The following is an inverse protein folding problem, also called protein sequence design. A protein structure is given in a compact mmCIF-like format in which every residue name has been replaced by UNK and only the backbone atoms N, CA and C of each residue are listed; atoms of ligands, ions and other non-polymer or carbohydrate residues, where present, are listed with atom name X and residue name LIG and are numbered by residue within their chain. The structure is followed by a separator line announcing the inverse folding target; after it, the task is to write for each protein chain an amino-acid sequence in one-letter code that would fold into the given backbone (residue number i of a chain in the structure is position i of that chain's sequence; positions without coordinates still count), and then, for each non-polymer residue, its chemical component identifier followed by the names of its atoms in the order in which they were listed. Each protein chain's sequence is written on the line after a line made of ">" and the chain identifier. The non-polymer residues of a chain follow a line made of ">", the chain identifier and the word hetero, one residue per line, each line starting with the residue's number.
data_IF_969669787909
#
_entry.id   IF_969669787909
#
_cell.length_a   1.000
_cell.length_b   1.000
_cell.length_c   1.000
_cell.angle_alpha   90.00
_cell.angle_beta   90.00
_cell.angle_gamma   90.00
#
_symmetry.space_group_name_H-M   'P 1'
#
loop_
_entity.id
_entity.type
_entity.pdbx_description
1 polymer ?
#
# COMPACT_ATOMS: atom_id res chain seq x y z
N UNK A 1 17.25 -5.01 5.14
CA UNK A 1 16.00 -4.56 5.79
C UNK A 1 15.08 -5.56 4.85
N UNK A 2 14.21 -5.48 5.40
CA UNK A 2 13.03 -6.48 4.19
C UNK A 2 12.44 -6.22 3.16
N UNK A 3 12.59 -4.78 2.99
CA UNK A 3 12.37 -3.84 1.53
C UNK A 3 13.56 -4.74 0.01
N UNK A 4 14.91 -4.91 0.73
CA UNK A 4 15.83 -5.83 -0.09
C UNK A 4 15.40 -6.97 -0.41
N UNK A 5 14.97 -7.76 0.37
CA UNK A 5 13.76 -9.17 -0.27
C UNK A 5 12.90 -9.14 -1.15
N UNK A 6 11.92 -8.19 -0.97
CA UNK A 6 10.69 -7.70 -1.95
C UNK A 6 11.13 -7.25 -2.97
N UNK A 7 12.54 -6.61 -3.23
CA UNK A 7 12.63 -5.68 -4.44
C UNK A 7 13.48 -7.37 -4.81
N UNK A 8 14.02 -8.01 -4.31
CA UNK A 8 14.63 -9.73 -5.05
C UNK A 8 13.49 -10.64 -5.54
N UNK A 9 12.59 -10.77 -5.17
CA UNK A 9 11.25 -10.71 -5.27
C UNK A 9 10.94 -10.66 -6.72
N UNK A 10 11.12 -9.62 -6.59
CA UNK A 10 10.43 -8.51 -7.91
C UNK A 10 8.72 -8.26 -8.13
N UNK A 11 9.00 -7.84 -6.09
CA UNK A 11 7.39 -7.86 -5.87
C UNK A 11 7.09 -6.05 -6.86
N UNK A 12 5.48 -5.55 -6.56
CA UNK A 12 5.87 -4.60 -7.83
C UNK A 12 5.37 -3.68 -6.41
N UNK A 13 4.41 -4.14 -5.41
CA UNK A 13 4.01 -3.18 -4.29
C UNK A 13 4.09 -4.16 -3.04
N UNK A 14 4.71 -2.76 -1.95
CA UNK A 14 5.20 -3.46 -0.82
C UNK A 14 4.07 -2.58 0.30
N UNK A 15 3.17 -3.69 1.02
CA UNK A 15 2.15 -2.08 1.50
C UNK A 15 2.94 -2.16 3.11
N UNK A 16 2.99 -1.27 3.97
CA UNK A 16 3.40 -1.24 5.48
C UNK A 16 2.46 -0.51 6.31
N UNK A 17 1.68 -1.36 7.26
CA UNK A 17 1.07 -0.75 8.37
C UNK A 17 2.01 -0.16 9.30
N UNK A 18 1.97 1.17 9.90
CA UNK A 18 2.89 1.81 10.78
C UNK A 18 1.58 3.28 11.38
N UNK A 19 1.37 2.97 12.75
CA UNK A 19 0.77 4.29 13.41
C UNK A 19 -0.51 4.18 12.52
N UNK A 20 -0.80 3.56 12.47
CA UNK A 20 -2.87 3.44 12.22
C UNK A 20 -2.76 4.26 10.59
N UNK A 21 -1.53 3.63 9.92
CA UNK A 21 -1.44 4.30 8.15
C UNK A 21 -0.75 3.53 7.46
N UNK A 22 -1.59 3.09 6.35
CA UNK A 22 -0.94 2.58 5.19
C UNK A 22 -0.10 2.83 4.05
N UNK A 23 1.55 2.74 4.34
CA UNK A 23 2.34 3.27 4.02
C UNK A 23 2.68 2.58 2.92
N UNK A 24 2.09 2.53 1.30
CA UNK A 24 2.38 1.73 -0.38
C UNK A 24 3.42 2.48 -0.28
N UNK A 25 4.58 1.30 -1.06
CA UNK A 25 5.54 1.70 -1.73
C UNK A 25 5.64 0.95 -2.79
N UNK A 26 5.56 1.46 -4.12
CA UNK A 26 5.48 1.12 -5.27
C UNK A 26 6.81 1.04 -6.04
N UNK A 27 7.68 -0.30 -6.76
CA UNK A 27 8.80 -0.46 -7.12
C UNK A 27 9.02 -0.13 -8.42
N UNK A 28 9.59 1.20 -8.44
CA UNK A 28 9.72 2.30 -9.64
C UNK A 28 11.34 1.37 -10.39
N UNK A 29 11.14 0.52 -10.61
CA UNK A 29 11.89 -0.54 -11.17
C UNK A 29 11.47 -0.51 -12.79
N UNK A 30 11.03 0.60 -13.11
CA UNK A 30 11.62 0.54 -14.77
C UNK A 30 12.77 -0.10 -15.15
N UNK A 31 13.22 -0.96 -16.02
CA UNK A 31 14.66 -1.38 -16.06
C UNK A 31 14.85 -0.50 -17.04
N UNK A 32 15.08 1.06 -17.37
CA UNK A 32 15.40 2.04 -17.98
C UNK A 32 16.38 3.45 -17.24
N UNK A 33 16.06 3.07 -15.58
CA UNK A 33 17.15 4.48 -15.41
C UNK A 33 17.61 3.62 -14.10
N UNK A 34 19.07 3.86 -13.83
CA UNK A 34 19.62 3.71 -12.99
C UNK A 34 19.14 3.11 -11.73
N UNK A 35 19.50 1.89 -11.15
CA UNK A 35 18.20 0.91 -10.04
C UNK A 35 19.08 1.80 -8.23
N UNK A 36 19.61 3.05 -8.68
CA UNK A 36 20.05 3.87 -7.10
C UNK A 36 19.84 4.91 -7.18
N UNK A 37 19.71 5.64 -7.81
CA UNK A 37 19.86 6.75 -7.86
C UNK A 37 18.39 7.46 -7.16
N UNK A 38 17.43 7.08 -7.59
CA UNK A 38 15.91 7.74 -7.23
C UNK A 38 15.34 7.87 -5.57
N UNK A 39 15.99 6.73 -5.32
CA UNK A 39 15.32 6.26 -3.63
C UNK A 39 16.87 5.40 -3.27
N UNK A 40 17.69 6.06 -3.00
CA UNK A 40 18.56 5.06 -1.90
C UNK A 40 18.46 4.48 -0.77
N UNK A 41 17.47 5.20 0.28
CA UNK A 41 17.13 4.67 1.23
C UNK A 41 15.75 3.30 1.42
N UNK A 42 15.19 3.90 0.17
CA UNK A 42 13.89 2.46 -0.14
C UNK A 42 14.32 1.80 -1.29
N UNK A 43 15.73 1.42 -1.38
CA UNK A 43 16.19 1.04 -2.51
C UNK A 43 15.32 0.85 -3.78
N UNK A 44 14.59 1.82 -4.14
CA UNK A 44 13.83 2.04 -5.36
C UNK A 44 12.59 1.64 -5.55
N UNK A 45 12.13 1.60 -3.99
CA UNK A 45 10.44 2.11 -3.73
C UNK A 45 9.93 3.44 -3.58
N UNK A 46 9.27 3.58 -4.14
CA UNK A 46 8.39 5.41 -3.89
C UNK A 46 7.02 4.96 -3.45
N UNK A 47 7.21 5.86 -2.34
CA UNK A 47 6.23 6.15 -1.42
C UNK A 47 4.75 6.66 -2.16
N UNK A 48 3.83 5.77 -2.23
CA UNK A 48 2.71 6.08 -2.86
C UNK A 48 1.57 6.25 -2.37
N UNK A 49 0.53 6.96 -2.44
CA UNK A 49 -0.66 7.24 -1.46
C UNK A 49 -1.79 6.31 -1.77
N UNK A 50 -1.95 5.85 -2.78
CA UNK A 50 -2.81 4.82 -3.06
C UNK A 50 -2.06 4.02 -4.66
N UNK A 51 -2.77 2.50 -4.45
CA UNK A 51 -2.40 1.30 -4.97
C UNK A 51 -2.28 1.82 -6.26
N UNK A 52 -1.71 1.22 -7.09
CA UNK A 52 -1.38 1.59 -8.50
C UNK A 52 -2.02 0.18 -9.13
N UNK A 53 -1.42 -1.08 -8.54
CA UNK A 53 -2.59 -2.50 -8.97
C UNK A 53 -3.46 -2.33 -8.64
N UNK A 54 -4.22 -1.69 -7.90
CA UNK A 54 -5.34 -1.70 -7.38
C UNK A 54 -5.81 -0.53 -7.47
N UNK A 55 -6.57 0.13 -8.64
CA UNK A 55 -6.71 1.87 -7.68
C UNK A 55 -8.36 1.81 -7.52
N UNK A 56 -9.08 0.70 -7.73
CA UNK A 56 -10.32 0.76 -7.09
C UNK A 56 -10.54 0.36 -5.62
N UNK A 57 -9.11 0.04 -4.83
CA UNK A 57 -8.91 0.16 -3.38
C UNK A 57 -9.23 1.84 -2.69
N UNK A 58 -9.85 1.98 -2.16
CA UNK A 58 -10.19 3.17 -1.11
C UNK A 58 -9.10 2.49 -0.07
N UNK A 59 -7.64 3.02 0.17
CA UNK A 59 -6.85 3.14 1.27
C UNK A 59 -7.51 3.73 2.10
N UNK A 60 -7.83 4.54 2.69
CA UNK A 60 -8.00 5.55 3.57
C UNK A 60 -9.67 4.37 3.99
N UNK A 61 -10.28 3.91 3.58
CA UNK A 61 -11.09 3.00 4.31
C UNK A 61 -10.17 1.88 4.52
N UNK A 62 -10.02 1.44 3.68
CA UNK A 62 -8.93 -0.06 4.58
C UNK A 62 -8.15 0.55 5.77
N UNK A 63 -7.95 2.00 5.89
CA UNK A 63 -7.27 2.33 7.12
C UNK A 63 -8.07 2.43 8.32
N UNK A 64 -9.33 2.77 7.95
CA UNK A 64 -10.76 2.66 8.60
C UNK A 64 -10.98 1.43 9.22
N UNK A 65 -11.06 0.78 8.49
CA UNK A 65 -11.23 -0.96 8.95
C UNK A 65 -10.25 -1.39 9.45
N UNK A 66 -9.32 -1.59 9.52
CA UNK A 66 -7.65 -2.01 10.39
C UNK A 66 -7.60 -1.05 11.73
N UNK A 67 -8.00 0.09 11.81
CA UNK A 67 -7.96 0.71 13.02
C UNK A 67 -9.20 0.28 13.96
N UNK A 68 -10.17 -0.62 13.35
CA UNK A 68 -11.16 -0.88 14.02
C UNK A 68 -10.98 -2.25 14.46
N UNK A 69 -10.72 -2.45 15.89
CA UNK A 69 -10.43 -3.71 16.81
C UNK A 69 -11.18 -4.49 16.56
N UNK A 70 -12.49 -4.16 16.24
CA UNK A 70 -13.80 -5.02 16.49
C UNK A 70 -14.05 -5.58 15.34
N UNK A 71 -13.75 -6.53 14.72
CA UNK A 71 -14.13 -6.83 13.05
C UNK A 71 -15.20 -6.94 12.65
N UNK A 72 -16.15 -7.05 13.72
CA UNK A 72 -18.05 -7.03 13.05
C UNK A 72 -18.13 -5.57 12.85
N UNK A 73 -17.71 -4.56 13.48
CA UNK A 73 -17.92 -3.22 13.28
C UNK A 73 -17.30 -2.77 11.75
N UNK A 74 -15.74 -3.26 11.65
CA UNK A 74 -15.14 -3.23 10.64
C UNK A 74 -15.80 -3.37 9.20
N UNK A 75 -16.92 -4.84 9.18
CA UNK A 75 -17.75 -4.97 8.08
C UNK A 75 -18.63 -4.22 7.77
N UNK A 76 -19.45 -4.34 9.15
CA UNK A 76 -20.34 -2.56 9.15
C UNK A 76 -20.27 -1.64 8.32
N UNK A 77 -18.73 -0.96 8.77
CA UNK A 77 -18.33 0.48 7.88
C UNK A 77 -17.95 0.04 6.74
N UNK A 78 -17.19 -0.94 6.40
CA UNK A 78 -17.09 -1.39 4.76
C UNK A 78 -17.64 -1.61 4.08
N UNK A 79 -19.26 -2.71 4.66
CA UNK A 79 -20.52 -2.83 3.57
C UNK A 79 -21.15 -1.42 3.25
N UNK A 80 -21.39 -0.68 4.55
CA UNK A 80 -21.66 1.08 4.33
C UNK A 80 -20.96 1.56 2.85
N UNK A 81 -19.97 1.66 3.19
CA UNK A 81 -18.92 1.81 2.04
C UNK A 81 -19.36 1.59 0.95
N UNK A 82 -19.46 0.53 0.59
CA UNK A 82 -19.59 0.04 -0.62
C UNK A 82 -20.89 -0.14 -1.25
N UNK A 83 -21.76 -0.45 -0.25
CA UNK A 83 -23.18 -0.53 -0.59
C UNK A 83 -23.70 1.36 -0.26
N UNK A 84 -23.40 2.18 -0.42
CA UNK A 84 -24.32 3.22 -0.71
C UNK A 84 -24.04 4.44 -1.95
N UNK A 85 -23.54 3.49 -2.57
CA UNK A 85 -23.51 4.15 -4.09
C UNK A 85 -24.54 3.98 -4.84
N UNK A 86 -25.69 4.06 -4.75
CA UNK A 86 -27.15 4.35 -5.77
C UNK A 86 -28.15 5.60 -5.40
#
# INVERSE_FOLDING_TARGET
>A
MPKEIYRRLGVAEVWFWEINQLKIYHLRDSGLLPKTTVFPDTYGYELITASELLPSLDIELLERCITITDSILAVDEFEKAIGNGY
#
